data_IF_054900043285
#
_entry.id   IF_054900043285
#
_cell.length_a   1.000
_cell.length_b   1.000
_cell.length_c   1.000
_cell.angle_alpha   90.00
_cell.angle_beta   90.00
_cell.angle_gamma   90.00
#
_symmetry.space_group_name_H-M   'P 1'
#
loop_
_entity.id
_entity.type
_entity.pdbx_description
1 polymer ?
#
# COMPACT_ATOMS: atom_id res chain seq x y z
N UNK A 1 0.68 -8.69 6.36
CA UNK A 1 1.17 -8.35 7.57
C UNK A 1 -0.38 -7.87 8.60
N UNK A 2 0.08 -8.15 9.56
CA UNK A 2 -1.49 -8.16 10.75
C UNK A 2 -2.58 -7.00 10.12
N UNK A 3 -3.64 -7.34 10.12
CA UNK A 3 -5.05 -6.69 9.52
C UNK A 3 -5.61 -6.69 10.93
N UNK A 4 -5.82 -5.40 11.66
CA UNK A 4 -5.90 -5.66 12.58
C UNK A 4 -6.06 -3.91 13.24
N UNK A 5 -7.14 -3.33 14.21
CA UNK A 5 -7.10 -1.80 14.98
C UNK A 5 -7.06 -1.21 13.44
N UNK A 6 -6.04 -0.53 13.42
CA UNK A 6 -6.16 1.32 13.06
C UNK A 6 -5.70 0.88 11.30
N UNK A 7 -5.14 -0.42 10.91
CA UNK A 7 -4.86 -0.77 9.60
C UNK A 7 -5.73 -0.85 8.71
N UNK A 8 -7.10 -1.20 9.47
CA UNK A 8 -8.25 -1.77 8.90
C UNK A 8 -8.72 -0.56 8.32
N UNK A 9 -8.64 0.69 8.84
CA UNK A 9 -9.46 1.58 8.84
C UNK A 9 -8.76 2.40 7.39
N UNK A 10 -7.31 2.65 7.64
CA UNK A 10 -6.62 3.22 6.22
C UNK A 10 -6.90 2.32 5.28
N UNK A 11 -6.61 1.10 5.38
CA UNK A 11 -6.33 -0.06 4.10
C UNK A 11 -8.30 0.17 3.38
N UNK A 12 -9.16 -0.16 3.96
CA UNK A 12 -10.42 0.49 3.67
C UNK A 12 -10.64 1.83 3.05
N UNK A 13 -10.03 3.11 3.46
CA UNK A 13 -9.77 4.50 2.80
C UNK A 13 -8.97 3.95 1.45
N UNK A 14 -8.03 3.27 1.48
CA UNK A 14 -6.92 3.23 0.27
C UNK A 14 -8.14 2.56 -1.01
N UNK A 15 -8.45 1.50 -0.39
CA UNK A 15 -9.60 -0.04 -1.28
C UNK A 15 -10.12 1.80 -2.27
N UNK A 16 -11.33 2.29 -0.93
CA UNK A 16 -12.58 3.20 -1.35
C UNK A 16 -11.76 4.16 -2.63
N UNK A 17 -10.65 4.54 -2.32
CA UNK A 17 -10.32 5.42 -2.81
C UNK A 17 -9.75 5.26 -4.53
N UNK A 18 -9.66 4.12 -4.68
CA UNK A 18 -8.87 3.36 -6.04
C UNK A 18 -10.39 3.42 -6.40
N UNK A 19 -11.27 2.33 -5.91
CA UNK A 19 -12.48 1.82 -6.65
C UNK A 19 -13.28 3.36 -6.92
N UNK A 20 -12.96 4.64 -6.97
CA UNK A 20 -13.74 6.12 -6.90
C UNK A 20 -12.67 6.62 -8.26
N UNK A 21 -11.63 6.07 -8.57
CA UNK A 21 -10.23 6.79 -8.84
C UNK A 21 -11.00 6.77 -10.90
N UNK A 22 -10.62 8.31 -11.25
CA UNK A 22 -10.95 7.62 -12.79
C UNK A 22 -10.04 7.47 -13.73
N UNK A 23 -9.04 7.14 -12.94
CA UNK A 23 -7.79 5.99 -14.06
C UNK A 23 -8.07 4.59 -14.43
N UNK A 24 -9.49 4.40 -13.76
CA UNK A 24 -10.22 3.21 -13.75
C UNK A 24 -11.34 2.72 -15.18
N UNK A 25 -11.55 3.82 -15.96
CA UNK A 25 -11.53 4.42 -17.19
C UNK A 25 -10.69 3.57 -18.23
N UNK A 26 -9.62 3.89 -18.04
CA UNK A 26 -8.69 3.59 -18.98
C UNK A 26 -7.37 2.68 -18.32
N UNK A 27 -7.23 2.01 -17.15
CA UNK A 27 -6.21 1.26 -16.31
C UNK A 27 -6.56 0.20 -15.96
N UNK A 28 -6.42 -0.78 -15.77
CA UNK A 28 -6.74 -2.33 -15.10
C UNK A 28 -6.09 -1.63 -13.56
N UNK A 29 -6.79 -1.80 -12.69
CA UNK A 29 -5.52 -1.81 -11.09
C UNK A 29 -6.03 -3.67 -10.71
N UNK A 30 -4.76 -3.90 -10.00
CA UNK A 30 -4.60 -5.36 -9.17
C UNK A 30 -4.14 -4.97 -8.12
N UNK A 31 -4.86 -4.77 -7.07
CA UNK A 31 -4.26 -4.69 -5.30
C UNK A 31 -4.61 -6.39 -4.87
N UNK A 32 -3.57 -6.81 -4.53
CA UNK A 32 -3.10 -8.09 -3.56
C UNK A 32 -3.25 -7.11 -2.37
N UNK A 33 -3.57 -7.70 -1.54
CA UNK A 33 -3.96 -7.62 -0.07
C UNK A 33 -3.15 -8.76 0.46
N UNK A 34 -2.65 -8.48 1.32
CA UNK A 34 -1.35 -9.69 1.97
C UNK A 34 -1.60 -9.21 3.85
N UNK A 35 -1.99 -10.72 4.48
CA UNK A 35 -1.79 -10.30 6.10
C UNK A 35 -3.39 -10.96 6.13
N UNK A 36 -3.47 -11.51 7.45
CA UNK A 36 -4.48 -12.45 8.45
C UNK A 36 -4.52 -11.38 9.75
N UNK A 37 -6.00 -11.10 9.81
CA UNK A 37 -6.37 -10.45 11.46
C UNK A 37 -7.81 -11.24 11.44
N UNK A 38 -8.51 -10.58 12.85
CA UNK A 38 -9.72 -10.95 13.16
C UNK A 38 -10.53 -9.80 12.41
N UNK A 39 -10.29 -9.23 11.62
CA UNK A 39 -11.36 -8.03 11.34
C UNK A 39 -11.69 -8.11 10.01
N UNK A 40 -12.38 -8.97 9.30
CA UNK A 40 -13.17 -8.99 8.27
C UNK A 40 -13.05 -7.56 7.20
N UNK A 41 -12.01 -7.15 6.71
CA UNK A 41 -12.34 -6.13 5.93
C UNK A 41 -13.58 -6.49 4.38
N UNK A 42 -14.59 -5.67 4.61
CA UNK A 42 -15.90 -5.85 4.03
C UNK A 42 -14.93 -5.16 2.32
N UNK A 43 -14.22 -5.93 1.96
CA UNK A 43 -14.29 -5.71 0.41
C UNK A 43 -15.26 -5.64 -0.27
N UNK A 44 -15.46 -3.78 -0.29
CA UNK A 44 -16.14 -3.32 -1.02
C UNK A 44 -17.40 -3.63 -2.21
N UNK A 45 -17.54 -4.36 -2.43
CA UNK A 45 -18.04 -4.94 -3.69
C UNK A 45 -17.67 -4.05 -4.73
N UNK A 46 -17.01 -4.33 -5.34
CA UNK A 46 -15.94 -3.25 -6.68
C UNK A 46 -17.24 -3.43 -7.84
N UNK A 47 -17.55 -2.40 -7.59
CA UNK A 47 -18.71 -1.82 -8.79
C UNK A 47 -17.68 -2.10 -10.36
N UNK A 48 -16.40 -1.61 -10.48
CA UNK A 48 -15.82 -1.13 -11.62
C UNK A 48 -14.82 -2.76 -12.01
N UNK A 49 -15.04 -3.19 -13.27
CA UNK A 49 -14.27 -4.28 -14.12
C UNK A 49 -12.80 -4.13 -13.94
N UNK A 50 -12.57 -3.13 -14.31
CA UNK A 50 -11.55 -2.71 -14.27
C UNK A 50 -10.50 -2.44 -12.57
N UNK A 51 -11.21 -3.03 -11.87
CA UNK A 51 -10.32 -2.89 -10.21
C UNK A 51 -10.54 -4.36 -9.93
N UNK A 52 -9.63 -4.96 -9.44
CA UNK A 52 -9.73 -6.60 -8.93
C UNK A 52 -8.92 -6.34 -7.59
N UNK A 53 -9.46 -6.89 -6.31
CA UNK A 53 -8.68 -7.44 -5.38
C UNK A 53 -8.45 -8.82 -4.75
N UNK A 54 -7.44 -9.03 -4.81
CA UNK A 54 -7.04 -10.73 -4.23
C UNK A 54 -6.48 -9.99 -2.71
N UNK A 55 -6.81 -11.15 -2.02
CA UNK A 55 -6.16 -11.45 -0.46
C UNK A 55 -5.72 -12.76 -0.12
N UNK A 56 -4.58 -12.81 0.35
CA UNK A 56 -3.86 -14.08 0.85
C UNK A 56 -3.44 -13.35 2.41
N UNK A 57 -3.54 -14.66 2.90
CA UNK A 57 -2.76 -15.10 4.48
C UNK A 57 -1.62 -13.87 4.91
N UNK A 58 -0.80 -15.02 3.93
CA UNK A 58 0.47 -15.16 4.22
C UNK A 58 1.12 -15.40 2.64
N UNK A 59 2.39 -14.61 2.16
CA UNK A 59 3.15 -14.84 1.27
C UNK A 59 4.64 -15.73 2.23
N UNK A 60 4.75 -16.97 1.80
CA UNK A 60 6.00 -17.75 2.24
C UNK A 60 7.27 -16.67 1.80
N UNK A 61 8.00 -16.77 2.66
CA UNK A 61 9.20 -15.92 2.41
C UNK A 61 9.98 -16.33 1.57
N UNK A 62 10.34 -17.70 0.85
CA UNK A 62 10.71 -17.95 -0.14
C UNK A 62 9.79 -17.30 -1.56
N UNK A 63 8.80 -17.00 -1.82
CA UNK A 63 7.68 -16.38 -2.94
C UNK A 63 7.93 -14.88 -2.38
N UNK A 64 8.17 -13.95 -1.35
CA UNK A 64 8.15 -12.50 -1.12
C UNK A 64 9.00 -11.89 -2.37
N UNK A 65 10.28 -12.22 -2.29
CA UNK A 65 10.72 -11.78 -3.08
C UNK A 65 10.55 -12.13 -4.98
N UNK A 66 10.04 -12.96 -4.93
CA UNK A 66 9.54 -12.91 -6.82
C UNK A 66 8.16 -12.49 -6.42
N UNK A 67 7.65 -12.36 -5.47
CA UNK A 67 6.21 -11.57 -5.44
C UNK A 67 6.95 -9.82 -5.94
N UNK A 68 7.63 -9.43 -5.05
CA UNK A 68 7.84 -8.30 -4.72
C UNK A 68 8.47 -7.64 -6.69
N UNK A 69 9.38 -8.40 -7.06
CA UNK A 69 9.80 -8.10 -8.51
C UNK A 69 8.79 -7.88 -9.28
N UNK A 70 7.84 -8.05 -9.17
CA UNK A 70 6.29 -8.65 -10.45
C UNK A 70 5.47 -7.17 -9.65
N UNK A 71 5.84 -6.73 -8.45
CA UNK A 71 4.86 -5.49 -7.80
C UNK A 71 5.66 -4.03 -8.56
N UNK A 72 4.41 -3.38 -8.93
CA UNK A 72 4.78 -2.02 -9.77
C UNK A 72 4.68 -1.20 -8.58
N UNK A 73 3.81 -1.06 -8.05
CA UNK A 73 3.72 -0.38 -6.63
C UNK A 73 3.10 -0.65 -5.28
N UNK A 74 3.93 -0.76 -4.31
CA UNK A 74 3.73 -1.06 -2.84
C UNK A 74 2.83 -0.01 -2.02
N UNK A 75 1.97 -0.64 -2.09
CA UNK A 75 1.35 0.55 -0.44
C UNK A 75 1.41 -0.07 0.56
N UNK A 76 2.07 0.25 1.93
CA UNK A 76 2.41 -0.07 3.36
C UNK A 76 3.18 0.80 4.23
N UNK A 77 3.61 0.30 5.29
CA UNK A 77 4.02 0.74 6.08
C UNK A 77 5.10 0.41 7.00
N UNK A 78 5.68 1.25 7.89
CA UNK A 78 7.06 0.61 8.77
C UNK A 78 8.34 -0.35 7.71
N UNK A 79 8.43 -1.01 8.58
CA UNK A 79 9.61 -2.20 7.66
C UNK A 79 9.40 -2.82 6.58
N UNK A 80 8.07 -2.78 6.16
CA UNK A 80 7.59 -3.42 4.86
C UNK A 80 8.03 -2.61 3.87
N UNK A 81 7.72 -1.21 4.35
CA UNK A 81 7.95 -0.08 3.04
C UNK A 81 9.53 -0.08 2.66
N UNK A 82 9.98 -0.51 3.61
CA UNK A 82 11.53 -0.27 3.52
C UNK A 82 12.16 -1.78 2.64
N UNK A 83 11.55 -2.88 2.99
CA UNK A 83 11.70 -3.64 2.26
C UNK A 83 11.37 -3.94 0.79
N UNK A 84 10.32 -3.37 0.48
CA UNK A 84 9.93 -2.59 -0.64
C UNK A 84 10.69 -2.06 -1.84
N UNK A 85 11.01 -0.59 -0.94
CA UNK A 85 12.05 -0.11 -1.37
C UNK A 85 13.64 -0.54 -1.89
N UNK A 86 13.75 -1.87 -0.96
CA UNK A 86 15.11 -2.49 -1.55
C UNK A 86 15.06 -2.98 -2.77
N UNK A 87 14.08 -3.73 -3.35
CA UNK A 87 13.68 -3.72 -4.77
C UNK A 87 13.25 -3.02 -5.71
N UNK A 88 13.41 -1.39 -5.11
CA UNK A 88 13.42 -0.28 -6.20
C UNK A 88 12.29 -0.23 -6.66
N UNK A 89 11.51 -0.77 -5.65
CA UNK A 89 9.56 -0.54 -5.88
C UNK A 89 9.01 1.21 -5.12
N UNK A 90 8.08 1.82 -6.25
CA UNK A 90 7.68 3.00 -5.57
C UNK A 90 6.50 2.30 -4.48
N UNK A 91 6.89 3.45 -3.73
CA UNK A 91 5.91 3.15 -2.25
C UNK A 91 5.27 3.90 -1.99
N UNK A 92 4.09 3.56 -1.55
CA UNK A 92 2.55 4.85 -1.01
C UNK A 92 2.56 4.10 0.36
N UNK A 93 3.14 5.46 0.85
CA UNK A 93 2.78 4.92 2.50
C UNK A 93 1.29 5.01 2.96
N UNK A 94 1.07 4.14 3.73
CA UNK A 94 -0.14 3.58 4.24
C UNK A 94 0.09 4.53 5.54
N UNK A 95 0.19 5.61 6.36
CA UNK A 95 0.23 6.27 7.45
C UNK A 95 -0.91 6.45 8.00
N UNK A 96 -1.47 6.27 9.55
CA UNK A 96 -2.48 6.54 10.61
C UNK A 96 -2.27 7.97 11.14
N UNK A 97 -1.30 8.07 10.91
CA UNK A 97 -0.25 9.95 11.53
C UNK A 97 -0.64 10.88 10.51
N UNK A 98 -0.93 11.34 9.81
CA UNK A 98 -1.17 12.08 8.66
C UNK A 98 -1.69 13.53 9.37
N UNK A 99 -0.68 14.03 10.16
CA UNK A 99 -0.40 15.36 9.95
C UNK A 99 -0.17 16.54 9.31
N UNK A 100 0.04 16.96 8.49
CA UNK A 100 -0.02 17.83 7.51
C UNK A 100 1.60 18.31 8.18
N UNK A 101 2.41 18.42 7.88
CA UNK A 101 4.19 18.76 8.14
C UNK A 101 4.09 20.16 6.97
N UNK A 102 3.58 21.31 7.55
CA UNK A 102 4.00 22.65 7.24
C UNK A 102 5.53 22.70 7.03
N UNK A 103 6.34 21.94 5.84
CA UNK A 103 7.76 21.88 5.77
C UNK A 103 7.67 22.24 4.33
N UNK A 104 8.41 22.54 4.32
CA UNK A 104 8.98 23.35 2.69
C UNK A 104 10.42 22.29 2.02
N UNK A 105 9.63 21.10 0.87
CA UNK A 105 10.90 20.18 0.62
C UNK A 105 12.50 20.41 0.95
N UNK A 106 12.92 21.80 0.31
CA UNK A 106 14.33 21.98 0.37
C UNK A 106 14.93 21.74 1.57
N UNK A 107 14.30 22.41 2.87
CA UNK A 107 15.33 22.08 3.82
C UNK A 107 15.91 20.45 4.45
N UNK A 108 15.35 19.53 3.60
CA UNK A 108 15.39 18.27 4.06
C UNK A 108 16.70 17.81 3.22
N UNK A 109 17.13 17.95 2.18
CA UNK A 109 18.33 17.91 1.20
C UNK A 109 19.48 17.87 2.24
N UNK A 110 19.34 19.78 2.74
CA UNK A 110 20.35 19.97 3.24
C UNK A 110 20.73 19.20 4.53
N UNK A 111 20.20 18.67 4.95
CA UNK A 111 20.28 17.69 6.48
C UNK A 111 20.54 16.34 6.28
N UNK A 112 19.97 15.95 5.03
CA UNK A 112 20.62 14.31 4.78
C UNK A 112 21.88 14.60 4.27
N UNK A 113 22.38 15.62 3.67
CA UNK A 113 23.69 15.29 2.76
C UNK A 113 25.10 15.75 3.78
N UNK A 114 24.39 15.84 4.98
CA UNK A 114 25.65 16.02 6.08
C UNK A 114 25.75 14.59 6.81
N UNK A 115 25.90 13.65 6.35
CA UNK A 115 27.18 12.43 6.23
C UNK A 115 27.72 11.23 5.59
#
# INVERSE_FOLDING_TARGET
>A
GRLDDFKIHILNYFIRSLNKSKYLKSHIINLTIIGSGQYLFKISSTKNSNFHIEHFDDIGHNDLGSFLEKTDIFAGMGTSALEAARYGIPTILLDFYYKKIKFSYYSLLDKILIY
#
